data_IF_519198334209
#
_entry.id   IF_519198334209
#
_cell.length_a   1.000
_cell.length_b   1.000
_cell.length_c   1.000
_cell.angle_alpha   90.00
_cell.angle_beta   90.00
_cell.angle_gamma   90.00
#
_symmetry.space_group_name_H-M   'P 1'
#
loop_
_entity.id
_entity.type
_entity.pdbx_description
1 polymer ?
#
# COMPACT_ATOMS: atom_id res chain seq x y z
N UNK A 1 -17.22 5.64 3.95
CA UNK A 1 -15.85 6.26 3.10
C UNK A 1 -15.23 7.20 3.16
N UNK A 2 -13.98 7.77 2.88
CA UNK A 2 -14.02 9.30 3.12
C UNK A 2 -13.82 9.99 1.87
N UNK A 3 -14.29 11.55 1.63
CA UNK A 3 -14.18 12.42 0.58
C UNK A 3 -12.76 12.31 -0.19
N UNK A 4 -12.60 12.76 -1.19
CA UNK A 4 -11.41 13.44 -1.95
C UNK A 4 -11.27 14.63 -0.79
N UNK A 5 -10.13 15.12 -0.70
CA UNK A 5 -9.44 16.48 -0.83
C UNK A 5 -10.36 17.73 -1.25
N UNK A 6 -10.47 17.32 -2.92
CA UNK A 6 -10.73 18.50 -3.41
C UNK A 6 -12.12 18.75 -3.65
N UNK A 7 -13.38 17.62 -2.57
CA UNK A 7 -14.19 17.67 -2.83
C UNK A 7 -15.02 18.87 -1.23
N UNK A 8 -13.79 18.77 -0.43
CA UNK A 8 -14.18 19.18 0.95
C UNK A 8 -13.99 21.03 0.62
N UNK A 9 -15.18 21.90 1.47
CA UNK A 9 -14.84 22.56 1.33
C UNK A 9 -13.94 23.62 1.71
N UNK A 10 -12.87 22.80 2.86
CA UNK A 10 -11.82 23.71 3.48
C UNK A 10 -11.28 24.06 2.04
N UNK A 11 -10.72 22.82 1.41
CA UNK A 11 -10.06 22.73 0.08
C UNK A 11 -10.43 23.87 -1.33
N UNK A 12 -11.93 24.18 -0.80
CA UNK A 12 -12.41 24.88 -2.47
C UNK A 12 -13.56 24.13 -3.03
N UNK A 13 -13.89 22.71 -2.50
CA UNK A 13 -15.27 22.01 -2.69
C UNK A 13 -16.15 22.52 -2.56
N UNK A 14 -17.16 21.55 -2.67
CA UNK A 14 -19.02 22.04 -1.89
C UNK A 14 -19.61 20.60 -0.83
N UNK A 15 -18.56 20.01 -0.33
CA UNK A 15 -18.92 19.33 0.43
C UNK A 15 -18.34 19.37 1.78
N UNK A 16 -19.13 19.47 2.93
CA UNK A 16 -18.65 19.35 4.55
C UNK A 16 -17.76 18.32 4.83
N UNK A 17 -16.77 18.53 5.39
CA UNK A 17 -15.57 17.37 5.96
C UNK A 17 -16.53 16.54 6.89
N UNK A 18 -16.43 15.24 7.00
CA UNK A 18 -17.44 14.37 7.71
C UNK A 18 -15.66 13.34 8.22
N UNK A 19 -16.17 13.13 9.56
CA UNK A 19 -14.97 12.19 9.80
C UNK A 19 -15.35 10.80 10.03
N UNK A 20 -14.48 9.43 10.06
CA UNK A 20 -14.91 8.13 9.97
C UNK A 20 -16.08 7.97 11.04
N UNK A 21 -16.08 8.70 12.12
CA UNK A 21 -17.10 8.11 13.01
C UNK A 21 -18.15 9.16 13.25
N UNK A 22 -18.83 10.07 12.16
CA UNK A 22 -20.14 11.08 12.08
C UNK A 22 -20.88 9.96 11.03
N UNK A 23 -22.14 10.01 11.09
CA UNK A 23 -23.21 9.73 10.59
C UNK A 23 -23.02 10.77 9.00
N UNK A 24 -23.36 10.51 7.67
CA UNK A 24 -23.20 11.49 6.81
C UNK A 24 -24.70 11.40 6.44
N UNK A 25 -25.58 12.97 5.97
CA UNK A 25 -26.56 13.10 5.60
C UNK A 25 -26.70 11.84 4.77
N UNK A 26 -28.27 11.47 4.14
CA UNK A 26 -28.69 10.87 3.05
C UNK A 26 -28.79 11.55 1.44
N UNK A 27 -27.85 11.41 1.15
CA UNK A 27 -28.42 12.27 -0.34
C UNK A 27 -26.86 13.00 -0.29
N UNK A 28 -25.33 13.00 0.12
CA UNK A 28 -24.43 13.01 -0.55
C UNK A 28 -23.52 11.77 -1.26
N UNK A 29 -23.43 12.99 -2.89
CA UNK A 29 -22.42 11.87 -3.72
C UNK A 29 -21.34 11.43 -3.18
N UNK A 30 -21.50 10.06 -2.51
CA UNK A 30 -20.26 9.32 -2.46
C UNK A 30 -19.21 9.34 -3.60
N UNK A 31 -17.67 10.15 -2.94
CA UNK A 31 -16.85 10.00 -3.66
C UNK A 31 -15.82 9.36 -2.68
N UNK A 32 -15.35 7.91 -3.55
CA UNK A 32 -14.60 7.15 -2.59
C UNK A 32 -13.36 7.03 -3.40
N UNK A 33 -12.71 8.07 -2.24
CA UNK A 33 -11.13 8.22 -2.21
C UNK A 33 -10.48 7.13 -1.39
N UNK A 34 -10.64 6.30 -0.30
CA UNK A 34 -9.80 5.30 0.41
C UNK A 34 -10.27 3.89 0.14
N UNK A 35 -9.25 3.15 -0.59
CA UNK A 35 -7.73 3.53 -0.12
C UNK A 35 -7.35 4.28 -1.23
N UNK A 36 -6.27 4.64 -1.09
CA UNK A 36 -5.45 5.35 -2.26
C UNK A 36 -5.29 4.25 -3.67
N UNK A 37 -5.87 3.90 -4.36
CA UNK A 37 -5.86 3.18 -5.41
C UNK A 37 -4.51 3.15 -6.08
N UNK A 38 -4.13 4.69 -6.51
CA UNK A 38 -3.05 4.25 -7.33
C UNK A 38 -1.46 4.19 -6.68
N UNK A 39 -1.49 4.23 -5.19
CA UNK A 39 -0.81 4.00 -4.62
C UNK A 39 -0.25 2.77 -4.02
N UNK A 40 -1.50 2.16 -3.84
CA UNK A 40 -1.91 0.81 -3.65
C UNK A 40 -1.00 -0.20 -5.13
N UNK A 41 -0.89 0.40 -6.72
CA UNK A 41 0.05 -0.23 -7.56
C UNK A 41 1.43 0.00 -6.91
N UNK A 42 2.32 1.38 -7.03
CA UNK A 42 3.03 1.04 -6.22
C UNK A 42 3.70 0.24 -5.11
N UNK A 43 2.99 0.60 -3.87
CA UNK A 43 3.04 -0.55 -2.53
C UNK A 43 2.87 -1.89 -2.40
N UNK A 44 2.33 -2.21 -3.82
CA UNK A 44 2.14 -3.97 -3.82
C UNK A 44 3.62 -4.32 -3.97
N UNK A 45 4.47 -3.73 -4.57
CA UNK A 45 5.43 -4.30 -5.14
C UNK A 45 6.56 -4.63 -3.38
N UNK A 46 6.11 -4.28 -2.34
CA UNK A 46 6.93 -4.33 -1.32
C UNK A 46 6.83 -5.83 -0.94
N UNK A 47 6.03 -6.83 -1.80
CA UNK A 47 5.88 -7.84 -1.78
C UNK A 47 7.27 -8.52 -2.46
N UNK A 48 8.17 -8.25 -2.89
CA UNK A 48 9.50 -8.20 -3.59
C UNK A 48 10.27 -8.67 -2.68
N UNK A 49 10.46 -7.86 -1.10
CA UNK A 49 10.94 -7.97 -0.16
C UNK A 49 11.08 -9.15 0.53
N UNK A 50 10.01 -9.86 0.85
CA UNK A 50 9.58 -11.23 0.85
C UNK A 50 9.75 -12.45 0.19
N UNK A 51 9.24 -12.34 -1.05
CA UNK A 51 9.92 -13.36 -2.26
C UNK A 51 11.36 -12.88 -2.72
N UNK A 52 12.38 -12.54 -2.17
CA UNK A 52 13.69 -12.20 -2.60
C UNK A 52 14.68 -12.84 -1.10
N UNK A 53 13.39 -12.66 0.56
CA UNK A 53 14.47 -13.18 1.30
C UNK A 53 13.79 -14.34 1.51
N UNK A 54 13.23 -15.13 0.88
CA UNK A 54 13.03 -16.32 0.64
C UNK A 54 13.63 -17.51 0.10
N UNK A 55 14.11 -16.74 -1.27
CA UNK A 55 15.38 -16.93 -2.53
C UNK A 55 16.53 -17.56 -2.16
N UNK A 56 16.83 -19.18 -2.27
CA UNK A 56 17.91 -19.69 -2.07
C UNK A 56 19.34 -18.49 -2.01
N UNK A 57 20.36 -18.93 -0.88
CA UNK A 57 21.73 -18.20 -0.70
C UNK A 57 22.34 -17.47 -1.51
N UNK A 58 22.86 -18.19 -2.42
CA UNK A 58 23.30 -18.68 -3.59
C UNK A 58 22.73 -17.65 -4.88
N UNK A 59 21.46 -17.46 -5.34
CA UNK A 59 21.18 -16.42 -6.33
C UNK A 59 20.99 -15.05 -5.46
N UNK A 60 20.89 -14.75 -4.33
CA UNK A 60 21.78 -13.60 -3.57
C UNK A 60 22.69 -13.00 -3.32
N UNK A 61 24.37 -14.48 -3.42
CA UNK A 61 25.09 -14.12 -3.55
C UNK A 61 25.88 -13.99 -4.96
N UNK A 62 25.04 -13.88 -5.68
CA UNK A 62 25.20 -13.78 -7.47
C UNK A 62 25.03 -12.66 -8.14
N UNK A 63 23.51 -12.63 -7.23
CA UNK A 63 23.14 -10.84 -8.06
C UNK A 63 22.68 -10.18 -6.85
N UNK A 64 23.73 -9.23 -6.69
CA UNK A 64 23.65 -8.08 -5.33
C UNK A 64 22.37 -7.20 -5.32
N UNK A 65 21.46 -7.35 -6.70
CA UNK A 65 20.40 -6.51 -6.74
C UNK A 65 19.01 -7.33 -6.37
N UNK A 66 19.42 -8.84 -5.79
CA UNK A 66 18.14 -10.07 -5.22
C UNK A 66 18.29 -9.63 -3.75
N UNK A 67 18.70 -8.58 -3.30
CA UNK A 67 18.91 -8.27 -1.90
C UNK A 67 17.44 -8.03 -1.25
N UNK A 68 16.77 -8.81 -0.65
CA UNK A 68 15.67 -7.87 0.00
C UNK A 68 15.60 -6.74 0.23
N UNK A 69 16.27 -5.88 1.09
CA UNK A 69 16.56 -4.18 1.06
C UNK A 69 16.07 -3.33 -0.65
N UNK A 70 16.42 -4.13 -1.85
CA UNK A 70 15.43 -3.63 -2.75
C UNK A 70 14.54 -3.50 -3.58
N UNK A 71 14.17 -5.22 -3.18
CA UNK A 71 12.68 -4.78 -3.29
C UNK A 71 11.85 -4.32 -2.34
N UNK A 72 12.25 -3.84 -0.89
CA UNK A 72 11.27 -2.85 -0.09
C UNK A 72 11.41 -1.90 -0.51
N UNK A 73 12.36 -1.12 -0.85
CA UNK A 73 12.94 0.42 -1.70
C UNK A 73 12.27 0.65 -2.49
N UNK A 74 12.21 0.02 -3.47
CA UNK A 74 11.34 -0.17 -5.16
C UNK A 74 10.33 0.03 -4.88
N UNK A 75 9.25 -0.88 -3.91
CA UNK A 75 7.74 -0.58 -3.79
C UNK A 75 7.22 0.48 -2.89
N UNK A 76 8.38 0.74 -1.72
CA UNK A 76 7.98 2.05 -1.30
C UNK A 76 8.32 3.75 -1.73
N UNK A 77 9.42 2.96 -2.85
CA UNK A 77 9.92 4.67 -3.79
C UNK A 77 8.39 4.86 -4.79
N UNK A 78 8.59 3.79 -5.16
CA UNK A 78 6.92 3.66 -6.48
C UNK A 78 6.29 3.99 -5.64
N UNK A 79 5.53 3.39 -4.51
CA UNK A 79 3.88 3.90 -3.73
C UNK A 79 4.32 5.57 -3.59
N UNK A 80 5.25 5.98 -3.00
CA UNK A 80 5.34 7.32 -2.39
C UNK A 80 5.73 7.90 -3.51
N UNK A 81 5.94 7.82 -5.01
CA UNK A 81 6.06 8.23 -5.90
C UNK A 81 4.39 8.73 -6.69
N UNK A 82 3.59 7.16 -6.61
CA UNK A 82 2.28 7.62 -6.73
C UNK A 82 1.32 8.40 -5.87
N UNK A 83 1.47 7.58 -4.84
CA UNK A 83 1.06 8.50 -3.42
C UNK A 83 0.71 10.42 -3.75
N UNK A 84 2.09 10.93 -3.99
CA UNK A 84 2.86 12.14 -3.86
C UNK A 84 2.22 12.80 -5.42
N UNK A 85 1.73 12.04 -6.50
CA UNK A 85 1.11 12.79 -7.61
C UNK A 85 -0.96 12.93 -7.51
N UNK A 86 -0.91 11.77 -6.52
CA UNK A 86 -2.16 11.78 -6.14
C UNK A 86 -2.72 13.01 -5.05
N UNK A 87 -1.75 12.99 -4.43
CA UNK A 87 -1.88 14.22 -3.17
C UNK A 87 -1.91 15.87 -4.09
N UNK A 88 -0.84 15.66 -5.14
CA UNK A 88 -0.69 17.09 -5.80
C UNK A 88 -1.88 17.27 -6.46
N UNK A 89 -2.51 16.21 -7.01
CA UNK A 89 -3.79 16.66 -7.20
C UNK A 89 -4.89 16.92 -7.01
N UNK A 90 -4.77 16.78 -5.43
CA UNK A 90 -5.89 16.74 -4.15
C UNK A 90 -6.95 15.47 -3.91
N UNK A 91 -6.40 14.44 -4.75
CA UNK A 91 -7.28 13.26 -5.20
C UNK A 91 -7.13 12.85 -3.71
N UNK A 92 -5.64 12.32 -3.08
CA UNK A 92 -5.90 11.68 -1.44
C UNK A 92 -5.25 12.25 -0.48
N UNK A 93 -5.48 12.21 0.61
CA UNK A 93 -4.67 12.68 2.02
C UNK A 93 -3.51 11.88 2.14
N UNK A 94 -2.58 12.39 2.52
CA UNK A 94 -1.52 11.61 2.84
C UNK A 94 -1.74 10.14 4.25
N UNK A 95 -2.71 10.16 4.66
CA UNK A 95 -3.59 9.42 5.89
C UNK A 95 -4.08 8.26 5.14
N UNK A 96 -4.53 8.26 3.43
CA UNK A 96 -4.69 7.65 3.25
C UNK A 96 -3.54 6.75 2.17
N UNK A 97 -2.33 7.20 2.11
CA UNK A 97 -1.37 6.55 1.44
C UNK A 97 -0.63 6.04 2.73
N UNK A 98 -0.73 6.46 3.55
CA UNK A 98 0.25 5.31 4.78
C UNK A 98 -0.79 4.50 5.00
N UNK A 99 -1.85 4.21 5.26
CA UNK A 99 -2.78 3.23 5.65
C UNK A 99 -2.57 2.19 4.03
N UNK A 100 -2.60 2.80 3.08
CA UNK A 100 -2.40 2.26 1.82
C UNK A 100 -1.74 1.27 1.83
N UNK A 101 0.52 1.63 2.07
CA UNK A 101 1.15 1.32 2.52
C UNK A 101 0.85 0.11 3.32
N UNK A 102 0.53 0.51 4.48
CA UNK A 102 0.11 -0.93 5.85
C UNK A 102 -0.31 -1.98 5.28
N UNK A 103 -1.40 -1.36 4.83
CA UNK A 103 -2.13 -2.52 4.16
C UNK A 103 -1.47 -3.89 3.05
N UNK A 104 -0.88 -2.50 2.02
CA UNK A 104 0.05 -3.54 1.20
C UNK A 104 1.24 -4.39 2.35
N UNK A 105 1.50 -3.88 2.92
CA UNK A 105 3.18 -4.34 3.62
C UNK A 105 2.05 -5.48 4.37
N UNK A 106 1.05 -5.79 5.30
CA UNK A 106 0.71 -6.72 5.62
C UNK A 106 -0.36 -7.68 5.12
N UNK A 107 -0.92 -7.54 3.83
CA UNK A 107 -1.20 -8.57 3.52
C UNK A 107 -0.24 -9.35 2.40
N UNK A 108 1.37 -8.86 2.23
CA UNK A 108 2.15 -9.29 1.73
C UNK A 108 2.60 -10.03 2.61
N UNK A 109 3.07 -9.68 3.80
CA UNK A 109 3.28 -10.64 5.06
C UNK A 109 2.76 -11.67 5.29
N UNK A 110 1.49 -11.56 5.54
CA UNK A 110 0.24 -12.50 5.61
C UNK A 110 0.49 -13.99 4.28
N UNK A 111 0.39 -12.95 3.14
CA UNK A 111 1.04 -14.22 1.69
C UNK A 111 2.14 -14.68 2.19
N UNK A 112 3.29 -13.60 2.45
CA UNK A 112 4.55 -14.60 2.39
C UNK A 112 4.75 -15.62 3.82
N UNK A 113 3.67 -15.46 4.57
CA UNK A 113 3.70 -16.28 5.85
C UNK A 113 3.15 -17.98 5.69
N UNK A 114 1.90 -17.83 4.63
CA UNK A 114 1.35 -18.49 4.80
C UNK A 114 1.53 -19.59 3.45
N UNK A 115 2.50 -18.60 2.25
CA UNK A 115 2.29 -19.65 1.52
C UNK A 115 4.41 -19.95 1.32
N UNK A 116 5.15 -19.27 1.49
CA UNK A 116 6.83 -19.41 1.19
C UNK A 116 7.02 -20.05 2.89
N UNK A 117 6.53 -19.49 3.84
CA UNK A 117 7.27 -20.26 5.54
C UNK A 117 6.64 -21.84 5.69
N UNK A 118 5.48 -21.77 5.28
CA UNK A 118 4.56 -23.63 5.46
C UNK A 118 5.42 -24.36 4.86
N UNK A 119 5.93 -23.50 3.65
CA UNK A 119 6.30 -24.66 2.38
C UNK A 119 7.51 -24.93 2.78
N UNK A 120 8.56 -23.99 3.22
CA UNK A 120 9.50 -24.05 3.60
C UNK A 120 9.77 -25.31 5.08
N UNK A 121 8.76 -25.33 5.84
CA UNK A 121 8.65 -26.17 6.84
C UNK A 121 7.98 -27.30 6.46
N UNK A 122 7.17 -28.20 5.72
CA UNK A 122 6.60 -28.86 5.37
C UNK A 122 7.89 -29.82 4.65
N UNK A 123 8.91 -28.56 3.55
CA UNK A 123 10.32 -29.60 3.19
C UNK A 123 11.09 -30.05 4.20
N UNK A 124 11.70 -29.62 5.14
CA UNK A 124 12.43 -29.88 6.09
C UNK A 124 11.77 -31.20 7.38
N UNK A 125 10.79 -31.65 7.03
CA UNK A 125 9.69 -32.59 7.70
C UNK A 125 10.29 -33.85 7.49
N UNK A 126 10.50 -33.80 5.93
CA UNK A 126 10.19 -35.01 4.86
C UNK A 126 12.34 -35.50 4.68
#
# INVERSE_FOLDING_TARGET
MMDCPYNIDLFGGSNAYFTLWQARPLGNIDHYCFPAGHASAGYCWVALFFVLHYLPAQWRSRYRWMEPRYGLRFGLLLGLLFGISQQLRGAHFLSHDLWTATLCWGVSALLAYFLLERTAQNQLDF
#
